data_IF_810329561961
#
_entry.id   IF_810329561961
#
_cell.length_a   1.000
_cell.length_b   1.000
_cell.length_c   1.000
_cell.angle_alpha   90.00
_cell.angle_beta   90.00
_cell.angle_gamma   90.00
#
_symmetry.space_group_name_H-M   'P 1'
#
loop_
_entity.id
_entity.type
_entity.pdbx_description
1 polymer ?
#
# COMPACT_ATOMS: atom_id res chain seq x y z
N UNK A 1 14.19 -4.21 -17.79
CA UNK A 1 15.33 -3.02 -16.90
C UNK A 1 16.72 -3.29 -16.34
N UNK A 2 17.30 -2.15 -16.96
CA UNK A 2 18.61 -1.97 -16.20
C UNK A 2 18.70 -2.27 -14.92
N UNK A 3 19.73 -2.36 -13.90
CA UNK A 3 19.77 -2.92 -12.12
C UNK A 3 20.24 -1.20 -11.78
N UNK A 4 21.08 -0.30 -12.71
CA UNK A 4 20.85 1.50 -12.44
C UNK A 4 19.57 1.93 -12.12
N UNK A 5 18.70 1.81 -13.42
CA UNK A 5 16.87 1.84 -13.60
C UNK A 5 16.56 1.75 -12.22
N UNK A 6 16.70 0.63 -11.89
CA UNK A 6 15.87 -0.24 -10.40
C UNK A 6 16.16 0.44 -9.34
N UNK A 7 17.65 0.75 -9.07
CA UNK A 7 18.27 0.94 -8.10
C UNK A 7 17.78 2.50 -8.22
N UNK A 8 17.74 3.46 -8.97
CA UNK A 8 17.03 5.09 -8.62
C UNK A 8 15.73 4.66 -8.70
N UNK A 9 14.32 3.87 -9.45
CA UNK A 9 13.26 3.92 -9.21
C UNK A 9 12.93 3.49 -8.06
N UNK A 10 13.58 2.44 -7.42
CA UNK A 10 12.99 1.92 -6.09
C UNK A 10 12.59 3.21 -5.17
N UNK A 11 13.61 4.04 -4.46
CA UNK A 11 13.44 4.87 -3.24
C UNK A 11 12.86 5.81 -4.36
N UNK A 12 12.30 6.40 -5.10
CA UNK A 12 11.59 7.62 -5.83
C UNK A 12 10.11 6.73 -5.54
N UNK A 13 9.79 5.74 -6.06
CA UNK A 13 8.79 5.21 -5.88
C UNK A 13 8.43 5.34 -4.57
N UNK A 14 8.59 4.56 -3.70
CA UNK A 14 8.87 4.97 -2.13
C UNK A 14 8.19 6.10 -1.65
N UNK A 15 8.80 7.34 -2.11
CA UNK A 15 9.43 8.41 -1.59
C UNK A 15 7.56 8.96 -2.35
N UNK A 16 7.34 8.57 -3.32
CA UNK A 16 6.25 8.82 -4.28
C UNK A 16 4.90 8.43 -3.63
N UNK A 17 4.52 6.86 -3.05
CA UNK A 17 4.21 6.50 -2.33
C UNK A 17 3.63 7.36 -1.00
N UNK A 18 4.93 7.57 0.17
CA UNK A 18 4.86 8.38 1.25
C UNK A 18 4.13 9.92 0.86
N UNK A 19 4.11 10.14 -0.28
CA UNK A 19 3.35 11.65 -0.47
C UNK A 19 2.23 11.13 -1.00
N UNK A 20 1.80 10.29 -1.40
CA UNK A 20 0.63 9.67 -1.67
C UNK A 20 -0.68 9.43 0.06
N UNK A 21 0.29 8.71 0.50
CA UNK A 21 0.10 8.03 1.93
C UNK A 21 -0.38 9.42 3.05
N UNK A 22 0.44 10.51 2.62
CA UNK A 22 0.02 12.20 3.53
C UNK A 22 -0.68 12.83 2.99
N UNK A 23 -1.10 12.66 1.47
CA UNK A 23 -2.51 13.54 0.83
C UNK A 23 -3.88 12.77 1.42
N UNK A 24 -3.79 11.37 1.66
CA UNK A 24 -4.94 10.29 2.05
C UNK A 24 -5.04 10.76 3.62
N UNK A 25 -4.02 10.89 4.17
CA UNK A 25 -4.43 11.22 5.48
C UNK A 25 -4.77 12.34 5.81
N UNK A 26 -4.57 13.15 5.43
CA UNK A 26 -4.58 14.56 5.20
C UNK A 26 -6.22 14.79 4.96
N UNK A 27 -7.04 13.85 3.94
CA UNK A 27 -7.43 13.97 3.31
C UNK A 27 -9.22 13.61 4.60
N UNK A 28 -8.87 12.95 4.97
CA UNK A 28 -9.61 12.20 6.36
C UNK A 28 -10.40 11.40 5.99
N UNK A 29 -10.69 10.92 4.19
CA UNK A 29 -11.96 10.33 3.91
C UNK A 29 -12.31 8.89 3.74
N UNK A 30 -11.36 8.13 4.73
CA UNK A 30 -10.85 7.16 4.74
C UNK A 30 -9.38 6.48 4.62
N UNK A 31 -9.38 5.59 4.57
CA UNK A 31 -7.53 4.86 5.20
C UNK A 31 -7.84 3.91 4.27
N UNK A 32 -6.70 3.35 3.12
CA UNK A 32 -7.27 2.13 2.62
C UNK A 32 -7.26 0.71 3.23
N UNK A 33 -7.66 -0.97 2.67
CA UNK A 33 -7.72 -1.95 3.54
C UNK A 33 -6.42 -2.74 4.17
N UNK A 34 -5.72 -2.48 3.87
CA UNK A 34 -4.21 -2.59 5.18
C UNK A 34 -4.55 -1.89 6.62
N UNK A 35 -4.13 -0.51 6.29
CA UNK A 35 -4.54 0.51 7.42
C UNK A 35 -5.91 0.49 8.34
N UNK A 36 -7.02 0.26 7.13
CA UNK A 36 -8.24 -0.21 7.90
C UNK A 36 -7.90 -1.26 8.72
N UNK A 37 -7.32 -2.73 8.93
CA UNK A 37 -7.01 -3.90 9.39
C UNK A 37 -6.45 -3.72 10.50
N UNK A 38 -5.27 -2.73 10.57
CA UNK A 38 -4.25 -2.04 11.48
C UNK A 38 -5.17 -1.21 12.56
N UNK A 39 -5.39 -0.44 11.92
CA UNK A 39 -6.76 0.54 12.99
C UNK A 39 -7.69 -0.33 13.87
N UNK A 40 -8.33 -1.18 12.94
CA UNK A 40 -9.19 -2.35 13.86
C UNK A 40 -8.24 -3.61 14.86
N UNK A 41 -7.22 -3.96 14.29
CA UNK A 41 -6.75 -4.66 15.31
C UNK A 41 -6.13 -3.71 16.91
N UNK A 42 -5.71 -2.88 16.43
CA UNK A 42 -5.14 -1.89 17.06
C UNK A 42 -6.01 -1.28 18.77
N UNK A 43 -7.32 -0.74 18.28
CA UNK A 43 -8.58 -0.94 19.08
C UNK A 43 -8.99 -2.29 19.80
N UNK A 44 -8.62 -3.46 18.76
CA UNK A 44 -9.67 -4.79 19.47
C UNK A 44 -8.75 -5.07 20.64
N UNK A 45 -7.05 -4.88 20.42
CA UNK A 45 -6.01 -5.46 21.00
C UNK A 45 -5.75 -4.94 22.28
N UNK A 46 -5.77 -3.34 22.15
CA UNK A 46 -5.10 -2.07 22.92
C UNK A 46 -3.94 -1.63 22.31
N UNK A 47 -3.07 -2.45 21.61
CA UNK A 47 -1.82 -1.98 21.41
C UNK A 47 -1.68 -0.82 20.48
N UNK A 48 -0.41 -0.23 20.38
CA UNK A 48 0.00 1.11 19.77
C UNK A 48 -0.30 0.25 18.21
N UNK A 49 -0.83 1.37 17.01
CA UNK A 49 -0.78 1.03 15.99
C UNK A 49 0.48 0.75 15.35
N UNK A 50 1.75 1.45 15.54
CA UNK A 50 2.99 0.88 15.18
C UNK A 50 3.53 -0.74 15.03
N UNK A 51 3.24 -1.06 16.28
CA UNK A 51 3.05 -2.44 17.34
C UNK A 51 2.59 -2.98 16.45
N UNK A 52 1.57 -3.40 15.89
CA UNK A 52 0.37 -4.12 15.43
C UNK A 52 0.76 -4.43 13.93
N UNK A 53 1.52 -3.15 13.47
CA UNK A 53 1.92 -2.80 11.63
C UNK A 53 3.08 -3.66 11.78
N UNK A 54 4.23 -3.49 12.92
CA UNK A 54 5.25 -4.03 12.30
C UNK A 54 5.00 -5.35 12.58
N UNK A 55 3.89 -6.63 13.66
CA UNK A 55 3.39 -7.65 13.96
C UNK A 55 3.24 -8.32 12.41
N UNK A 56 2.01 -7.45 11.75
CA UNK A 56 1.54 -7.90 10.59
C UNK A 56 1.93 -8.02 9.49
N UNK A 57 3.01 -6.98 9.55
CA UNK A 57 4.07 -7.02 8.47
C UNK A 57 5.01 -8.28 8.50
N UNK A 58 5.52 -8.53 9.43
CA UNK A 58 6.55 -9.46 9.90
C UNK A 58 5.92 -10.64 9.29
N UNK A 59 4.52 -10.96 9.72
CA UNK A 59 3.68 -12.51 9.72
C UNK A 59 3.33 -12.42 7.85
N UNK A 60 2.75 -11.29 7.69
CA UNK A 60 2.43 -10.95 6.06
C UNK A 60 3.29 -11.49 5.31
N UNK A 61 4.66 -11.11 5.39
CA UNK A 61 5.94 -10.83 4.70
C UNK A 61 6.17 -12.37 5.31
N UNK A 62 6.28 -12.99 6.21
CA UNK A 62 6.47 -14.45 6.43
C UNK A 62 5.99 -15.86 5.32
N UNK A 63 4.60 -15.34 5.57
CA UNK A 63 3.03 -16.24 4.66
C UNK A 63 3.82 -15.82 3.37
N UNK A 64 4.05 -14.73 2.75
CA UNK A 64 4.05 -14.75 1.62
C UNK A 64 5.42 -15.61 0.96
N UNK A 65 6.85 -15.14 1.78
CA UNK A 65 7.78 -16.07 1.59
C UNK A 65 7.72 -17.50 1.36
N UNK A 66 7.03 -18.09 2.86
CA UNK A 66 6.91 -19.30 2.31
C UNK A 66 5.83 -19.99 1.33
N UNK A 67 5.30 -19.11 0.42
CA UNK A 67 4.49 -18.90 -0.64
C UNK A 67 5.70 -18.49 -2.24
N UNK A 68 6.46 -18.55 -1.86
CA UNK A 68 7.67 -18.15 -3.06
C UNK A 68 8.43 -16.51 -3.04
N UNK A 69 7.20 -15.92 -2.46
CA UNK A 69 7.69 -14.04 -2.43
C UNK A 69 8.71 -13.95 -1.81
N UNK A 70 10.11 -13.49 -2.02
CA UNK A 70 11.14 -13.92 -1.08
C UNK A 70 11.30 -12.29 -1.16
N UNK A 71 11.37 -11.38 0.53
CA UNK A 71 11.33 -10.61 0.99
C UNK A 71 12.90 -9.59 0.30
N UNK A 72 13.09 -8.82 -0.39
CA UNK A 72 14.00 -7.88 -0.89
C UNK A 72 14.62 -6.66 -0.55
N UNK A 73 15.61 -6.20 -1.37
CA UNK A 73 15.54 -4.53 -0.76
C UNK A 73 14.26 -3.78 -0.85
N UNK A 74 13.38 -4.25 -1.72
CA UNK A 74 12.43 -3.71 -2.23
C UNK A 74 11.56 -3.37 -0.82
N UNK A 75 11.33 -4.68 -0.04
CA UNK A 75 10.23 -4.64 0.87
C UNK A 75 10.89 -3.84 2.12
N UNK A 76 12.48 -3.84 2.65
CA UNK A 76 13.29 -2.81 3.66
C UNK A 76 13.04 -1.30 3.39
N UNK A 77 13.29 -1.09 1.85
CA UNK A 77 13.40 0.67 1.59
C UNK A 77 11.54 1.15 1.59
N UNK A 78 10.81 0.03 1.20
CA UNK A 78 9.26 0.61 1.23
C UNK A 78 9.09 1.03 2.68
N UNK A 79 9.27 -0.27 3.62
CA UNK A 79 8.79 -0.26 4.66
C UNK A 79 9.70 1.77 5.68
N UNK A 80 10.86 1.81 5.96
CA UNK A 80 11.43 2.96 5.53
C UNK A 80 11.48 4.03 4.86
N UNK A 81 11.73 4.11 3.99
CA UNK A 81 11.01 5.48 3.00
C UNK A 81 9.83 6.23 3.30
N UNK A 82 8.62 5.26 2.98
CA UNK A 82 7.34 5.68 3.24
C UNK A 82 7.03 6.51 4.50
N UNK A 83 8.08 5.58 5.88
CA UNK A 83 7.43 5.76 7.28
C UNK A 83 8.14 7.17 7.46
N UNK A 84 9.46 7.33 6.76
CA UNK A 84 9.84 8.58 6.90
C UNK A 84 9.79 9.72 6.11
N UNK A 85 9.26 9.33 5.19
CA UNK A 85 8.48 10.23 4.05
C UNK A 85 7.57 11.14 5.30
N UNK A 86 6.26 10.02 5.32
CA UNK A 86 5.11 9.83 6.22
C UNK A 86 5.74 11.36 7.59
N UNK A 87 6.38 10.69 8.13
CA UNK A 87 6.71 11.19 9.57
C UNK A 87 7.54 12.87 8.99
N UNK A 88 8.08 13.45 8.29
CA UNK A 88 8.51 14.48 7.67
C UNK A 88 7.54 15.07 6.98
N UNK A 89 6.59 14.88 5.80
CA UNK A 89 5.96 15.63 5.39
C UNK A 89 4.70 15.83 6.35
N UNK A 90 4.40 14.97 7.17
CA UNK A 90 3.25 15.85 7.98
C UNK A 90 3.27 16.75 9.10
N UNK A 91 4.92 17.02 9.42
CA UNK A 91 5.05 17.88 10.43
C UNK A 91 4.80 19.30 9.88
N UNK A 92 5.11 19.20 8.26
CA UNK A 92 4.62 20.52 7.66
C UNK A 92 3.57 20.51 6.90
N UNK A 93 2.68 19.53 6.76
CA UNK A 93 1.59 19.85 5.86
C UNK A 93 0.54 20.26 6.74
N UNK A 94 -0.10 21.49 6.22
CA UNK A 94 -1.25 22.21 6.76
C UNK A 94 -2.32 21.29 6.75
N UNK A 95 -3.28 21.50 8.13
CA UNK A 95 -4.99 21.06 7.95
C UNK A 95 -5.65 20.84 6.53
N UNK A 96 -6.65 20.28 6.15
CA UNK A 96 -7.67 20.64 5.27
C UNK A 96 -8.70 20.67 5.45
N UNK A 97 -9.18 21.75 5.81
CA UNK A 97 -10.57 22.00 6.54
C UNK A 97 -12.30 21.49 5.78
N UNK A 98 -11.94 22.17 4.36
CA UNK A 98 -13.30 22.22 4.08
C UNK A 98 -13.36 21.09 2.91
N UNK A 99 -14.84 20.56 2.56
CA UNK A 99 -14.64 18.81 2.07
C UNK A 99 -14.43 19.21 0.23
N UNK A 100 -14.70 20.31 -0.01
CA UNK A 100 -13.78 20.43 -1.77
C UNK A 100 -12.47 20.19 -1.85
N UNK A 101 -11.64 20.31 -0.32
CA UNK A 101 -10.28 20.31 -0.70
C UNK A 101 -9.95 18.68 -0.37
N UNK A 102 -10.62 18.71 0.79
CA UNK A 102 -10.92 17.04 0.88
C UNK A 102 -10.70 16.27 -0.30
N UNK A 103 -11.63 16.05 -0.74
CA UNK A 103 -11.93 15.53 -1.62
C UNK A 103 -10.74 15.48 -2.96
N UNK A 104 -10.30 16.86 -3.51
CA UNK A 104 -8.75 17.36 -4.26
C UNK A 104 -7.75 16.43 -3.22
N UNK A 105 -7.60 16.59 -2.35
CA UNK A 105 -6.45 15.81 -1.70
C UNK A 105 -6.50 14.22 -1.56
N UNK A 106 -7.95 13.54 -1.46
CA UNK A 106 -8.15 12.38 -1.99
C UNK A 106 -7.48 11.98 -2.99
N UNK A 107 -8.39 12.67 -4.07
CA UNK A 107 -7.91 12.39 -5.59
C UNK A 107 -6.31 12.30 -5.66
N UNK A 108 -6.00 13.37 -5.40
CA UNK A 108 -4.25 13.57 -5.90
C UNK A 108 -3.80 12.53 -4.93
N UNK A 109 -3.82 12.11 -3.71
CA UNK A 109 -3.61 11.06 -2.64
C UNK A 109 -3.41 9.87 -3.23
N UNK A 110 -4.89 9.33 -3.92
CA UNK A 110 -4.89 8.13 -4.32
C UNK A 110 -4.14 8.51 -5.87
N UNK A 111 -4.31 8.90 -6.36
CA UNK A 111 -3.57 8.62 -7.67
C UNK A 111 -2.11 8.79 -7.65
N UNK A 112 -1.14 9.49 -6.82
CA UNK A 112 0.06 9.69 -6.55
C UNK A 112 0.47 8.19 -5.69
N UNK A 113 -0.05 7.84 -4.52
CA UNK A 113 0.03 6.62 -3.68
C UNK A 113 -0.03 5.36 -5.05
N UNK A 114 -0.82 5.41 -5.88
CA UNK A 114 -1.00 4.02 -6.81
C UNK A 114 0.31 4.13 -7.88
N UNK A 115 0.37 5.48 -8.45
CA UNK A 115 2.27 5.75 -8.86
C UNK A 115 3.14 4.98 -7.85
N UNK A 116 3.14 5.66 -7.15
CA UNK A 116 4.14 5.41 -6.10
C UNK A 116 4.42 3.37 -6.18
N UNK A 117 3.70 3.18 -5.66
CA UNK A 117 3.39 1.41 -5.48
C UNK A 117 3.61 0.52 -6.97
N UNK A 118 3.41 1.58 -8.24
CA UNK A 118 3.97 0.78 -9.08
C UNK A 118 5.28 1.20 -9.32
N UNK A 119 5.38 1.86 -9.32
CA UNK A 119 6.93 2.08 -9.23
C UNK A 119 7.74 1.57 -8.92
N UNK A 120 6.98 1.72 -6.74
CA UNK A 120 8.73 0.49 -6.59
C UNK A 120 8.28 -0.90 -6.88
N UNK A 121 7.22 -1.65 -7.25
CA UNK A 121 6.80 -2.71 -7.47
C UNK A 121 7.74 -3.18 -9.05
N UNK A 122 7.35 -2.04 -9.91
CA UNK A 122 7.96 -2.46 -11.17
C UNK A 122 9.41 -2.34 -11.04
N UNK A 123 10.31 -2.09 -9.97
CA UNK A 123 11.69 -2.67 -10.00
C UNK A 123 11.85 -4.18 -9.84
N UNK A 124 10.54 -4.70 -9.39
CA UNK A 124 11.03 -6.64 -8.84
C UNK A 124 12.20 -6.42 -7.65
N UNK A 125 12.27 -5.78 -7.01
CA UNK A 125 13.46 -5.51 -5.84
C UNK A 125 12.56 -6.31 -4.34
N UNK A 126 11.49 -6.63 -4.62
CA UNK A 126 10.42 -7.19 -3.12
C UNK A 126 9.46 -6.20 -2.90
N UNK A 127 8.33 -6.59 -2.47
CA UNK A 127 7.23 -5.89 -2.29
C UNK A 127 7.02 -5.68 -0.97
N UNK A 128 6.01 -4.58 -0.59
CA UNK A 128 5.78 -4.26 0.64
C UNK A 128 4.61 -5.47 1.28
N UNK A 129 4.20 -5.68 2.37
CA UNK A 129 3.62 -6.47 3.15
C UNK A 129 2.42 -6.89 3.01
N UNK A 130 1.35 -5.69 2.52
CA UNK A 130 0.23 -6.24 1.93
C UNK A 130 0.48 -6.48 0.48
N UNK A 131 1.16 -5.70 -0.29
CA UNK A 131 1.74 -6.32 -1.95
C UNK A 131 2.22 -7.10 -1.60
N UNK A 132 3.05 -8.19 -1.09
CA UNK A 132 3.60 -8.96 -1.07
C UNK A 132 2.72 -10.81 -0.78
N UNK A 133 1.28 -9.91 0.66
CA UNK A 133 0.55 -11.17 0.54
C UNK A 133 -0.48 -11.07 -0.65
N UNK A 134 -0.82 -10.19 -1.63
CA UNK A 134 -1.13 -10.34 -2.78
C UNK A 134 -0.63 -10.78 -4.03
N UNK A 135 0.57 -10.64 -3.81
CA UNK A 135 1.66 -11.56 -5.07
C UNK A 135 1.88 -13.11 -4.84
N UNK A 136 1.17 -13.50 -3.25
CA UNK A 136 1.88 -14.59 -2.86
C UNK A 136 0.13 -15.63 -2.79
N UNK A 137 -0.53 -14.87 -3.27
CA UNK A 137 -1.80 -15.78 -3.56
C UNK A 137 -1.68 -17.17 -4.33
N UNK A 138 -2.72 -18.22 -3.35
CA UNK A 138 -2.83 -19.35 -4.86
C UNK A 138 -4.32 -20.04 -4.65
N UNK A 139 -5.00 -20.23 -5.91
CA UNK A 139 -4.01 -20.27 -7.08
C UNK A 139 -3.67 -18.78 -7.36
N UNK A 140 -2.54 -18.79 -7.90
CA UNK A 140 -1.71 -17.02 -8.49
C UNK A 140 -3.05 -16.24 -9.64
N UNK A 141 -3.50 -15.08 -8.81
CA UNK A 141 -4.33 -14.25 -9.48
C UNK A 141 -3.52 -13.11 -10.06
N UNK A 142 -4.19 -12.59 -10.86
CA UNK A 142 -3.80 -10.97 -11.52
C UNK A 142 -3.72 -10.18 -10.61
N UNK A 143 -2.39 -9.23 -10.21
CA UNK A 143 -2.13 -8.67 -8.82
C UNK A 143 -3.64 -7.42 -8.23
N UNK A 144 -4.08 -6.78 -10.01
CA UNK A 144 -5.29 -6.28 -9.28
C UNK A 144 -6.43 -7.02 -8.75
N UNK A 145 -6.89 -8.03 -9.07
CA UNK A 145 -7.79 -9.10 -8.00
C UNK A 145 -7.22 -8.99 -6.76
N UNK A 146 -5.98 -9.83 -6.71
CA UNK A 146 -5.73 -10.63 -5.04
C UNK A 146 -5.58 -9.65 -4.55
N UNK A 147 -5.39 -8.35 -4.94
CA UNK A 147 -4.66 -7.12 -3.94
C UNK A 147 -6.45 -6.19 -3.56
N UNK A 148 -7.18 -6.23 -4.45
CA UNK A 148 -8.39 -5.87 -4.09
C UNK A 148 -9.19 -6.97 -3.12
N UNK A 149 -8.87 -8.05 -3.31
CA UNK A 149 -9.21 -8.94 -2.21
C UNK A 149 -8.80 -8.85 -1.05
N UNK A 150 -7.42 -8.42 -0.43
CA UNK A 150 -6.54 -8.28 0.09
C UNK A 150 -7.28 -7.21 1.03
N UNK A 151 -7.93 -6.01 0.39
CA UNK A 151 -7.97 -5.27 1.18
C UNK A 151 -9.34 -5.12 1.24
N UNK A 152 -10.83 -5.45 0.69
CA UNK A 152 -11.24 -5.76 0.88
C UNK A 152 -11.74 -6.48 2.07
N UNK A 153 -10.71 -7.44 3.01
CA UNK A 153 -10.81 -8.16 3.68
C UNK A 153 -10.20 -7.81 4.59
N UNK A 154 -9.08 -6.83 4.51
CA UNK A 154 -8.77 -5.66 5.56
C UNK A 154 -9.52 -4.97 6.05
N UNK A 155 -10.67 -4.64 5.34
CA UNK A 155 -11.48 -3.57 5.36
C UNK A 155 -12.77 -4.03 6.59
N UNK A 156 -12.92 -5.28 5.88
CA UNK A 156 -14.12 -6.08 6.64
C UNK A 156 -13.44 -6.13 7.94
N UNK A 157 -12.46 -7.25 8.05
CA UNK A 157 -11.70 -7.24 9.43
C UNK A 157 -11.42 -6.05 10.42
N UNK A 158 -11.47 -5.16 10.21
CA UNK A 158 -10.72 -3.98 10.70
C UNK A 158 -11.86 -3.09 11.24
N UNK A 159 -12.94 -3.64 10.12
CA UNK A 159 -14.48 -2.59 10.77
C UNK A 159 -15.52 -3.54 11.83
N UNK A 160 -15.13 -4.53 11.56
CA UNK A 160 -15.44 -5.21 12.53
C UNK A 160 -14.49 -5.70 14.18
N UNK A 161 -13.67 -5.21 14.14
CA UNK A 161 -12.55 -4.63 15.15
C UNK A 161 -12.66 -3.17 15.36
N UNK A 162 -13.51 -2.73 15.11
CA UNK A 162 -14.30 -1.41 15.52
C UNK A 162 -13.18 0.13 14.43
N UNK A 163 -12.85 -0.42 13.12
CA UNK A 163 -12.29 0.85 12.75
C UNK A 163 -12.88 1.34 12.24
N UNK A 164 -12.65 2.73 11.60
CA UNK A 164 -13.57 3.68 10.73
C UNK A 164 -13.50 3.17 9.58
N UNK A 165 -14.48 3.18 8.77
CA UNK A 165 -14.54 2.93 7.31
C UNK A 165 -15.75 4.11 6.89
N UNK A 166 -14.71 4.93 5.96
CA UNK A 166 -15.45 5.98 4.96
C UNK A 166 -15.51 5.32 3.62
N UNK A 167 -16.45 6.42 2.79
CA UNK A 167 -16.41 6.38 1.40
C UNK A 167 -15.20 6.33 0.59
N UNK A 168 -14.13 7.10 0.85
CA UNK A 168 -12.75 6.98 0.54
C UNK A 168 -12.21 5.58 0.50
N UNK A 169 -12.34 5.00 1.54
CA UNK A 169 -12.05 3.36 2.17
C UNK A 169 -12.46 2.18 1.09
N UNK A 170 -13.82 2.65 0.95
CA UNK A 170 -14.31 1.93 -0.21
C UNK A 170 -13.83 1.86 -1.72
N UNK A 171 -13.32 3.60 -2.26
CA UNK A 171 -12.83 3.83 -3.10
C UNK A 171 -11.45 3.01 -3.28
N UNK A 172 -10.54 3.05 -2.23
CA UNK A 172 -9.12 2.72 -2.06
C UNK A 172 -9.14 0.93 -2.32
N UNK A 173 -9.77 0.60 -1.61
CA UNK A 173 -10.38 -0.78 -1.62
C UNK A 173 -10.27 -1.81 -2.57
N UNK A 174 -11.89 -1.03 -3.35
CA UNK A 174 -11.89 -1.40 -5.27
C UNK A 174 -11.00 -0.67 -6.15
N UNK A 175 -10.23 0.11 -5.65
CA UNK A 175 -9.76 0.77 -6.82
C UNK A 175 -8.54 0.93 -6.99
N UNK A 176 -7.44 0.68 -5.81
CA UNK A 176 -5.87 0.84 -5.95
C UNK A 176 -5.76 -0.48 -6.37
N UNK A 177 -5.66 -1.84 -6.51
CA UNK A 177 -5.16 -2.70 -7.24
C UNK A 177 -5.42 -2.81 -8.91
N UNK A 178 -6.75 -2.18 -8.99
CA UNK A 178 -6.65 -2.22 -10.73
C UNK A 178 -5.99 -1.06 -11.45
N UNK A 179 -5.15 0.25 -10.61
CA UNK A 179 -5.13 1.52 -11.14
C UNK A 179 -3.80 0.88 -10.73
N UNK A 180 -2.82 0.39 -10.05
CA UNK A 180 -0.95 -0.30 -9.90
C UNK A 180 -1.16 -1.22 -11.16
N UNK A 181 -2.40 -2.06 -11.30
CA UNK A 181 -1.77 -3.20 -12.66
C UNK A 181 -2.13 -2.41 -13.87
N UNK A 182 -2.32 -1.42 -14.27
CA UNK A 182 -2.65 -0.68 -15.41
C UNK A 182 -1.22 0.46 -15.56
N UNK A 183 -0.57 0.72 -14.38
CA UNK A 183 0.62 1.87 -14.09
C UNK A 183 2.06 0.65 -14.12
N UNK A 184 1.75 -0.45 -13.75
CA UNK A 184 3.15 -1.01 -14.17
C UNK A 184 3.80 -1.18 -15.03
N UNK A 185 2.68 -1.62 -16.24
CA UNK A 185 3.54 -1.77 -17.69
C UNK A 185 4.20 -0.52 -18.20
N UNK A 186 3.83 1.03 -17.96
CA UNK A 186 4.28 2.05 -17.84
C UNK A 186 5.76 1.99 -17.37
N UNK A 187 5.76 1.75 -16.42
CA UNK A 187 7.03 2.01 -15.07
C UNK A 187 7.91 0.70 -15.42
N UNK A 188 7.97 0.11 -16.82
CA UNK A 188 8.38 -0.48 -17.25
C UNK A 188 8.78 -2.31 -16.39
N UNK A 189 7.80 -2.51 -15.86
CA UNK A 189 7.31 -4.37 -15.04
C UNK A 189 6.87 -5.09 -16.76
N UNK A 190 7.66 -6.40 -16.39
CA UNK A 190 7.42 -7.45 -17.46
C UNK A 190 6.42 -7.81 -16.68
N UNK A 191 5.25 -8.89 -17.07
CA UNK A 191 4.26 -9.42 -16.67
C UNK A 191 5.19 -10.65 -16.22
N UNK A 192 4.41 -11.27 -14.90
CA UNK A 192 5.13 -12.72 -14.78
C UNK A 192 4.70 -13.59 -15.85
N UNK A 193 5.27 -14.54 -16.73
CA UNK A 193 4.58 -15.37 -17.17
C UNK A 193 3.27 -15.81 -17.12
N UNK A 194 2.71 -15.87 -17.78
CA UNK A 194 1.35 -17.22 -17.06
C UNK A 194 1.72 -18.66 -17.20
N UNK A 195 1.81 -19.06 -15.72
CA UNK A 195 1.53 -20.61 -15.21
C UNK A 195 1.04 -21.28 -16.36
N UNK A 196 1.70 -22.15 -17.24
CA UNK A 196 0.58 -22.70 -18.82
C UNK A 196 -0.16 -23.87 -17.50
#
# INVERSE_FOLDING_TARGET
>A
MSLVRRAIQLPIGCIVLGLGVCLLLQAELGSDGYSTLMSGLSKATGLDFAIVSWVAAAILVGLAWLRGQKPGPGTISQLVLVGLTVSLVMRVMPSVGHLGARIACFVAGYVVLCIGVAAYLATDLGAGPAEAAALAFDPPLRFGVSYTIFQLCGVVVGWWCGAAVGVGTIILAAGIGWSIDRLMPLLGHQPRPEPN
#
